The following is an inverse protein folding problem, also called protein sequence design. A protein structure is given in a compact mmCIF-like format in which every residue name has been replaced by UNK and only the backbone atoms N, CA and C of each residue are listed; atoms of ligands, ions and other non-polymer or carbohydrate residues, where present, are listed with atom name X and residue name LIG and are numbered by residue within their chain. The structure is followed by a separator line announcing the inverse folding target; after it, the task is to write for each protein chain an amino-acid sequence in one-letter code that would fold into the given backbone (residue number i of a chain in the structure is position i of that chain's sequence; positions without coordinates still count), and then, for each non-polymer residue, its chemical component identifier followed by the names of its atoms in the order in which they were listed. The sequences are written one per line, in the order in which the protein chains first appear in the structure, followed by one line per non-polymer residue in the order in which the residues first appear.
data_IF_228198760583
#
_entry.id   IF_228198760583
#
_cell.length_a   1.000
_cell.length_b   1.000
_cell.length_c   1.000
_cell.angle_alpha   90.00
_cell.angle_beta   90.00
_cell.angle_gamma   90.00
#
_symmetry.space_group_name_H-M   'P 1'
#
loop_
_entity.id
_entity.type
_entity.pdbx_description
1 polymer ?
#
# COMPACT_ATOMS: atom_id res chain seq x y z
N UNK A 1 -12.94 21.75 -30.37
CA UNK A 1 -13.23 21.28 -29.18
C UNK A 1 -12.80 22.00 -28.06
N UNK A 2 -13.67 22.57 -26.88
CA UNK A 2 -13.35 23.21 -25.81
C UNK A 2 -13.18 22.43 -24.36
N UNK A 3 -11.55 22.93 -24.02
CA UNK A 3 -11.94 21.68 -22.85
C UNK A 3 -12.70 22.66 -21.68
N UNK A 4 -12.99 21.55 -20.93
CA UNK A 4 -13.57 22.31 -19.30
C UNK A 4 -12.89 21.93 -18.95
N UNK A 5 -12.60 22.87 -17.59
CA UNK A 5 -12.12 22.88 -16.45
C UNK A 5 -12.82 22.82 -15.49
N UNK A 6 -12.30 21.78 -14.75
CA UNK A 6 -13.28 21.26 -13.48
C UNK A 6 -12.78 21.30 -12.21
N UNK A 7 -12.91 22.25 -10.86
CA UNK A 7 -12.30 22.37 -9.89
C UNK A 7 -12.79 21.42 -8.73
N UNK A 8 -11.89 20.46 -7.75
CA UNK A 8 -12.08 18.95 -7.61
C UNK A 8 -11.33 19.63 -5.98
N UNK A 9 -11.92 18.43 -4.80
CA UNK A 9 -10.62 18.38 -3.95
C UNK A 9 -10.00 16.73 -4.32
N UNK A 10 -8.53 16.62 -3.69
CA UNK A 10 -8.19 15.19 -3.74
C UNK A 10 -7.62 15.23 -2.31
N UNK A 11 -7.34 13.78 -1.74
CA UNK A 11 -6.83 13.92 -0.40
C UNK A 11 -5.27 13.30 -1.32
N UNK A 12 -4.49 13.64 0.27
CA UNK A 12 -3.06 13.17 0.19
C UNK A 12 -2.35 13.21 1.60
N UNK A 13 -1.73 12.15 1.80
CA UNK A 13 -0.96 11.91 3.26
C UNK A 13 0.11 12.88 2.86
N UNK A 14 0.32 13.32 5.00
CA UNK A 14 1.20 14.18 4.48
C UNK A 14 2.29 13.90 5.05
N UNK A 15 2.29 12.30 5.03
CA UNK A 15 3.69 11.38 4.97
C UNK A 15 4.38 10.90 4.12
N UNK A 16 3.43 10.33 2.71
CA UNK A 16 3.77 9.55 1.81
C UNK A 16 3.66 10.78 0.38
N UNK A 17 3.66 9.93 -0.62
CA UNK A 17 3.81 10.77 -1.70
C UNK A 17 2.92 9.36 -2.77
N UNK A 18 2.36 7.79 -2.14
CA UNK A 18 2.47 6.95 -2.65
C UNK A 18 1.16 6.91 -1.30
N UNK A 19 0.11 7.60 -1.97
CA UNK A 19 -1.18 7.39 -1.06
C UNK A 19 -2.22 6.12 -1.36
N UNK A 20 -1.68 5.59 -1.94
CA UNK A 20 -2.29 3.84 -2.57
C UNK A 20 -3.32 3.48 -3.01
N UNK A 21 -3.43 4.38 -3.51
CA UNK A 21 -4.84 4.12 -4.52
C UNK A 21 -4.79 3.67 -5.45
N UNK A 22 -5.56 2.57 -5.49
CA UNK A 22 -5.69 0.83 -6.04
C UNK A 22 -6.08 1.40 -7.90
N UNK A 23 -6.89 2.74 -8.00
CA UNK A 23 -7.71 3.01 -9.08
C UNK A 23 -7.10 4.62 -9.68
N UNK A 24 -5.94 5.22 -9.05
CA UNK A 24 -5.81 6.83 -9.18
C UNK A 24 -6.29 7.25 -8.10
N UNK A 25 -5.80 8.59 -7.54
CA UNK A 25 -6.18 9.79 -6.96
C UNK A 25 -7.59 10.34 -7.37
N UNK A 26 -8.82 9.80 -6.18
CA UNK A 26 -9.65 10.12 -6.06
C UNK A 26 -10.21 11.78 -6.20
N UNK A 27 -11.36 12.21 -7.01
CA UNK A 27 -12.05 13.42 -6.83
C UNK A 27 -12.99 13.86 -7.02
N UNK A 28 -13.45 14.48 -5.78
CA UNK A 28 -14.43 15.12 -5.18
C UNK A 28 -15.03 15.88 -5.30
N UNK A 29 -16.38 16.83 -5.17
CA UNK A 29 -17.04 17.72 -5.63
C UNK A 29 -16.77 18.63 -4.26
N UNK A 30 -16.55 17.89 -2.99
CA UNK A 30 -16.41 19.20 -1.77
C UNK A 30 -15.77 18.38 -0.75
N UNK A 31 -15.16 18.91 0.03
CA UNK A 31 -14.06 18.53 1.27
C UNK A 31 -14.63 17.69 2.38
N UNK A 32 -16.18 17.94 2.70
CA UNK A 32 -16.76 16.95 3.26
C UNK A 32 -17.00 15.78 2.66
N UNK A 33 -16.92 15.03 1.43
CA UNK A 33 -17.22 14.21 0.98
C UNK A 33 -15.77 13.44 0.67
N UNK A 34 -14.80 14.41 0.43
CA UNK A 34 -13.22 13.54 0.85
C UNK A 34 -13.26 12.79 1.98
N UNK A 35 -13.67 13.70 2.93
CA UNK A 35 -13.55 13.23 4.36
C UNK A 35 -14.19 12.20 4.85
N UNK A 36 -15.65 12.05 3.87
CA UNK A 36 -16.53 11.05 4.39
C UNK A 36 -15.86 10.29 3.52
N UNK A 37 -15.52 9.98 2.75
CA UNK A 37 -14.47 8.62 1.85
C UNK A 37 -13.57 7.78 2.82
N UNK A 38 -12.84 8.67 3.33
CA UNK A 38 -11.82 8.22 4.03
C UNK A 38 -12.02 8.18 5.74
N UNK A 39 -13.04 8.37 6.10
CA UNK A 39 -13.08 8.56 7.44
C UNK A 39 -13.20 7.18 8.29
N UNK A 40 -13.04 5.84 8.01
CA UNK A 40 -13.02 4.47 8.29
C UNK A 40 -11.76 4.01 8.17
N UNK A 41 -11.00 4.64 7.02
CA UNK A 41 -9.97 4.41 6.48
C UNK A 41 -8.26 4.89 7.07
N UNK A 42 -8.65 5.97 7.31
CA UNK A 42 -7.47 7.03 7.51
C UNK A 42 -7.80 7.69 8.80
N UNK A 43 -6.65 7.82 9.32
CA UNK A 43 -6.40 8.53 10.35
C UNK A 43 -6.42 10.78 10.37
N UNK A 44 -7.12 10.77 11.42
CA UNK A 44 -7.25 12.56 10.85
C UNK A 44 -7.44 13.30 12.32
N UNK A 45 -6.78 13.80 12.49
CA UNK A 45 -6.22 14.44 13.99
C UNK A 45 -6.02 16.05 13.82
N UNK A 46 -6.54 16.45 13.84
CA UNK A 46 -6.51 18.02 13.56
C UNK A 46 -6.45 18.54 12.61
N UNK A 47 -5.59 19.07 11.83
CA UNK A 47 -4.65 19.05 10.47
C UNK A 47 -4.28 17.96 9.92
N UNK A 48 -3.77 17.67 10.23
CA UNK A 48 -2.97 16.22 10.22
C UNK A 48 -3.62 15.01 9.23
N UNK A 49 -3.11 14.53 8.59
CA UNK A 49 -4.26 13.45 7.35
C UNK A 49 -3.44 12.24 7.17
N UNK A 50 -3.20 11.10 7.97
CA UNK A 50 -2.38 9.90 7.42
C UNK A 50 -2.78 9.10 6.89
N UNK A 51 -2.59 8.21 5.73
CA UNK A 51 -3.26 7.19 5.27
C UNK A 51 -2.91 6.08 6.32
N UNK A 52 -3.44 5.09 6.06
CA UNK A 52 -3.66 3.74 6.66
C UNK A 52 -2.39 3.20 7.76
N UNK A 53 -1.39 3.21 6.08
CA UNK A 53 0.14 2.78 6.27
C UNK A 53 0.84 3.34 6.99
N UNK A 54 0.67 4.74 7.09
CA UNK A 54 1.38 5.93 7.80
C UNK A 54 0.85 6.15 9.04
N UNK A 55 -0.37 5.95 9.04
CA UNK A 55 -1.14 5.79 11.07
C UNK A 55 -0.52 4.63 11.33
N UNK A 56 -0.50 3.17 10.53
CA UNK A 56 0.23 2.07 11.54
C UNK A 56 1.66 2.65 11.69
N UNK A 57 2.33 2.75 10.83
CA UNK A 57 3.94 3.21 11.31
C UNK A 57 3.69 4.00 12.41
N UNK A 58 3.29 5.36 12.42
CA UNK A 58 3.62 6.02 13.21
C UNK A 58 2.74 5.87 14.75
N UNK A 59 2.41 4.84 15.07
CA UNK A 59 1.44 4.12 16.14
C UNK A 59 2.94 3.14 16.35
N UNK A 60 3.19 2.28 15.68
CA UNK A 60 4.67 1.61 15.64
C UNK A 60 5.68 2.25 16.16
N UNK A 61 5.84 3.31 15.37
CA UNK A 61 6.74 4.08 16.10
C UNK A 61 6.85 4.79 17.38
N UNK A 62 5.44 5.39 17.81
CA UNK A 62 5.66 5.64 19.19
C UNK A 62 5.39 4.87 20.38
N UNK A 63 5.51 3.48 20.25
CA UNK A 63 5.32 2.02 20.76
C UNK A 63 6.53 1.72 20.89
N UNK A 64 7.39 2.62 20.30
CA UNK A 64 8.70 2.03 20.34
C UNK A 64 8.99 0.95 19.40
N UNK A 65 7.89 -0.11 18.81
CA UNK A 65 8.22 -0.68 17.78
C UNK A 65 9.34 -0.73 16.72
N UNK A 66 9.80 -1.74 16.26
CA UNK A 66 10.91 -1.65 15.15
C UNK A 66 10.53 -2.81 14.30
N UNK A 67 10.78 -2.47 12.71
CA UNK A 67 10.49 -3.34 11.46
C UNK A 67 12.02 -4.10 12.18
N UNK A 68 11.92 -5.46 11.99
CA UNK A 68 13.09 -5.82 12.03
C UNK A 68 13.86 -6.60 10.98
N UNK A 69 15.06 -7.04 11.25
CA UNK A 69 15.91 -7.07 9.64
C UNK A 69 15.23 -7.59 8.04
N UNK A 70 15.86 -7.47 7.66
CA UNK A 70 15.22 -7.78 6.57
C UNK A 70 15.50 -9.11 6.22
N UNK A 71 14.91 -10.19 5.80
CA UNK A 71 15.03 -11.94 5.62
C UNK A 71 14.60 -11.93 3.87
N UNK A 72 15.94 -12.85 3.30
CA UNK A 72 15.72 -13.01 2.37
C UNK A 72 14.70 -14.63 1.96
N UNK A 73 13.62 -14.06 0.91
CA UNK A 73 13.29 -15.34 0.38
C UNK A 73 13.60 -15.85 -0.70
N UNK A 74 13.19 -16.93 -1.29
CA UNK A 74 13.21 -17.83 -2.31
C UNK A 74 11.92 -18.76 -2.23
N UNK A 75 10.80 -18.59 -2.84
CA UNK A 75 9.61 -19.36 -3.04
C UNK A 75 10.16 -20.48 -4.12
N UNK A 76 9.26 -21.45 -3.87
CA UNK A 76 9.63 -22.48 -4.87
C UNK A 76 9.61 -22.18 -6.71
N UNK A 77 8.64 -21.62 -6.67
CA UNK A 77 8.71 -20.88 -8.46
C UNK A 77 9.87 -20.56 -8.47
N UNK A 78 10.53 -20.19 -7.67
CA UNK A 78 12.08 -19.75 -8.26
C UNK A 78 12.55 -17.75 -7.91
N UNK A 79 10.93 -17.05 -7.44
CA UNK A 79 11.05 -15.98 -7.36
C UNK A 79 11.83 -15.44 -6.02
N UNK A 80 12.66 -14.82 -5.84
CA UNK A 80 13.74 -14.14 -4.85
C UNK A 80 12.62 -12.51 -4.97
N UNK A 81 12.65 -12.46 -3.08
CA UNK A 81 12.26 -11.21 -2.59
C UNK A 81 12.82 -10.92 -1.26
N UNK A 82 12.76 -9.73 -0.52
CA UNK A 82 12.45 -9.88 0.66
C UNK A 82 11.54 -9.14 1.42
N UNK A 83 11.82 -9.95 2.84
CA UNK A 83 10.70 -9.22 3.50
C UNK A 83 10.75 -8.53 4.86
N UNK A 84 10.35 -8.00 5.93
CA UNK A 84 10.33 -7.28 7.18
C UNK A 84 9.64 -7.70 7.82
N UNK A 85 9.29 -7.65 8.96
CA UNK A 85 7.73 -7.50 9.45
C UNK A 85 8.07 -6.65 10.94
N UNK A 86 6.94 -5.75 11.66
CA UNK A 86 7.40 -5.36 12.43
C UNK A 86 7.17 -6.63 13.69
N UNK A 87 7.92 -6.84 14.57
CA UNK A 87 7.40 -7.42 15.58
C UNK A 87 5.72 -8.20 16.44
N UNK A 88 5.01 -6.74 16.42
CA UNK A 88 3.58 -6.92 16.57
C UNK A 88 2.71 -7.42 15.46
N UNK A 89 3.31 -7.70 14.15
CA UNK A 89 2.69 -8.41 13.07
C UNK A 89 1.90 -6.99 12.07
N UNK A 90 1.38 -6.32 12.58
CA UNK A 90 0.77 -4.94 12.18
C UNK A 90 1.23 -4.16 11.17
N UNK A 91 2.70 -4.48 10.77
CA UNK A 91 3.23 -4.03 9.70
C UNK A 91 3.99 -5.03 8.99
N UNK A 92 4.27 -5.16 7.67
CA UNK A 92 5.55 -5.88 6.86
C UNK A 92 5.83 -5.16 5.76
N UNK A 93 6.98 -4.97 5.41
CA UNK A 93 7.64 -4.33 4.44
C UNK A 93 8.24 -5.89 3.38
N UNK A 94 7.94 -5.37 2.47
CA UNK A 94 8.51 -6.20 0.77
C UNK A 94 9.22 -5.40 -0.10
N UNK A 95 10.39 -6.05 -0.50
CA UNK A 95 11.09 -5.41 -1.63
C UNK A 95 10.96 -6.94 -2.46
N UNK A 96 10.70 -6.45 -3.84
CA UNK A 96 9.74 -5.92 -4.50
C UNK A 96 8.49 -5.40 -3.44
N UNK A 97 7.83 -4.62 -3.98
CA UNK A 97 6.36 -4.72 -3.16
C UNK A 97 5.23 -5.92 -3.56
N UNK A 98 4.67 -6.21 -2.36
CA UNK A 98 3.62 -7.71 -2.14
C UNK A 98 2.48 -7.98 -3.26
N UNK A 99 2.54 -6.93 -3.69
CA UNK A 99 1.46 -6.94 -5.02
C UNK A 99 2.48 -7.50 -6.51
N UNK A 100 3.72 -7.03 -6.42
CA UNK A 100 4.30 -7.20 -7.37
C UNK A 100 5.19 -8.85 -7.69
N UNK A 101 5.33 -9.15 -6.23
CA UNK A 101 5.68 -10.48 -5.64
C UNK A 101 4.87 -11.07 -5.65
N UNK A 102 3.63 -11.26 -5.17
CA UNK A 102 2.27 -11.89 -5.56
C UNK A 102 1.98 -12.05 -7.31
N UNK A 103 1.80 -11.01 -8.47
CA UNK A 103 1.58 -11.34 -9.03
C UNK A 103 2.78 -12.16 -9.62
N UNK A 104 4.30 -12.43 -9.64
CA UNK A 104 5.02 -12.61 -9.89
C UNK A 104 5.34 -14.87 -9.91
N UNK A 105 4.64 -14.83 -8.15
CA UNK A 105 4.08 -16.24 -7.52
C UNK A 105 3.45 -17.03 -8.39
N UNK A 106 2.08 -16.00 -9.21
CA UNK A 106 1.02 -16.39 -9.39
C UNK A 106 1.15 -17.07 -11.14
N UNK A 107 2.34 -15.97 -11.77
CA UNK A 107 2.62 -16.32 -13.13
C UNK A 107 3.27 -17.54 -12.77
N UNK A 108 4.16 -17.77 -12.26
CA UNK A 108 5.23 -19.21 -12.38
C UNK A 108 4.50 -19.64 -12.14
N UNK A 109 3.43 -20.21 -11.16
CA UNK A 109 2.54 -21.36 -10.55
C UNK A 109 1.83 -21.58 -12.11
N UNK A 110 1.07 -20.69 -12.65
CA UNK A 110 0.68 -20.97 -14.43
C UNK A 110 1.71 -21.52 -14.91
N UNK A 111 2.80 -21.20 -15.31
CA UNK A 111 4.15 -21.41 -15.96
C UNK A 111 4.30 -22.76 -16.05
N UNK A 112 4.14 -23.28 -14.49
CA UNK A 112 5.11 -24.58 -13.98
C UNK A 112 3.84 -25.43 -14.69
N UNK A 113 2.57 -25.16 -13.68
CA UNK A 113 1.23 -25.66 -14.63
C UNK A 113 0.88 -26.28 -15.87
N UNK A 114 1.79 -25.80 -16.40
CA UNK A 114 1.20 -26.17 -18.08
C UNK A 114 2.75 -26.67 -18.21
N UNK A 115 4.14 -26.53 -18.16
CA UNK A 115 5.09 -27.56 -18.33
C UNK A 115 4.79 -28.79 -17.72
N UNK A 116 3.68 -29.23 -16.99
CA UNK A 116 3.72 -30.22 -16.59
C UNK A 116 2.44 -31.26 -16.97
N UNK A 117 1.96 -30.73 -17.88
CA UNK A 117 0.45 -31.36 -18.84
C UNK A 117 1.14 -31.26 -20.03
N UNK A 118 2.46 -31.67 -21.03
CA UNK A 118 3.11 -32.33 -22.05
C UNK A 118 3.64 -33.66 -21.50
#
# INVERSE_FOLDING_TARGET
MALREHTCWSLHCDRCDTDYWDDGIPHFDSRQEALDYVKDSWLIVGDTMLCTHCADKAGCESLGHQVGDWTDNTHATGITYRHRACHCRARSEWDPPSEHVLTLIDAARVVNDADTKE
#
